data_IF_328864460527
#
_entry.id   IF_328864460527
#
_cell.length_a   1.000
_cell.length_b   1.000
_cell.length_c   1.000
_cell.angle_alpha   90.00
_cell.angle_beta   90.00
_cell.angle_gamma   90.00
#
_symmetry.space_group_name_H-M   'P 1'
#
loop_
_entity.id
_entity.type
_entity.pdbx_description
1 polymer ?
#
# COMPACT_ATOMS: atom_id res chain seq x y z
N UNK A 1 -8.89 12.50 -11.06
CA UNK A 1 -8.50 11.59 -10.76
C UNK A 1 -8.00 11.12 -9.65
N UNK A 2 -8.47 9.71 -9.38
CA UNK A 2 -9.02 8.95 -8.13
C UNK A 2 -8.27 8.61 -7.11
N UNK A 3 -6.50 8.51 -7.67
CA UNK A 3 -5.87 8.92 -6.72
C UNK A 3 -6.07 9.96 -5.59
N UNK A 4 -5.98 11.69 -6.47
CA UNK A 4 -6.24 12.76 -5.25
C UNK A 4 -6.79 12.49 -4.51
N UNK A 5 -8.36 11.58 -4.99
CA UNK A 5 -9.44 12.29 -4.29
C UNK A 5 -9.33 10.77 -2.75
N UNK A 6 -8.45 9.79 -3.34
CA UNK A 6 -8.09 9.05 -1.69
C UNK A 6 -7.40 8.93 -1.17
N UNK A 7 -6.07 10.40 -2.18
CA UNK A 7 -5.09 10.98 -0.65
C UNK A 7 -5.87 12.18 -0.01
N UNK A 8 -6.75 12.89 -0.68
CA UNK A 8 -7.44 13.58 -0.15
C UNK A 8 -8.29 13.30 1.18
N UNK A 9 -9.09 12.49 1.16
CA UNK A 9 -9.96 11.80 2.01
C UNK A 9 -9.08 10.70 3.22
N UNK A 10 -8.02 10.32 2.75
CA UNK A 10 -7.44 10.00 3.78
C UNK A 10 -6.52 10.98 4.75
N UNK A 11 -6.07 12.18 4.32
CA UNK A 11 -5.21 13.72 4.66
C UNK A 11 -6.62 14.06 5.83
N UNK A 12 -7.68 13.73 5.12
CA UNK A 12 -8.67 14.69 5.29
C UNK A 12 -9.06 13.86 6.61
N UNK A 13 -9.33 12.81 6.94
CA UNK A 13 -9.26 12.25 7.94
C UNK A 13 -8.10 11.99 9.12
N UNK A 14 -7.12 11.91 9.04
CA UNK A 14 -5.97 12.32 9.86
C UNK A 14 -5.81 14.19 10.35
N UNK A 15 -6.13 14.93 9.29
CA UNK A 15 -6.47 16.04 9.86
C UNK A 15 -7.15 16.00 11.00
N UNK A 16 -8.43 15.87 10.81
CA UNK A 16 -9.85 15.74 11.76
C UNK A 16 -9.16 15.07 13.06
N UNK A 17 -8.45 13.91 12.96
CA UNK A 17 -8.44 13.50 14.58
C UNK A 17 -7.26 14.31 15.07
N UNK A 18 -5.84 14.71 14.38
CA UNK A 18 -5.18 15.38 14.83
C UNK A 18 -6.08 16.72 15.45
N UNK A 19 -7.14 17.35 14.95
CA UNK A 19 -7.50 18.54 15.46
C UNK A 19 -8.33 18.18 16.64
N UNK A 20 -8.83 16.75 16.75
CA UNK A 20 -10.11 16.20 17.83
C UNK A 20 -8.79 16.21 18.96
N UNK A 21 -7.47 15.62 18.94
CA UNK A 21 -6.60 15.16 19.93
C UNK A 21 -5.58 16.41 20.31
N UNK A 22 -5.79 17.48 19.52
CA UNK A 22 -5.39 18.28 20.23
C UNK A 22 -6.35 19.48 21.13
N UNK A 23 -7.63 19.32 20.87
CA UNK A 23 -8.52 20.05 21.01
C UNK A 23 -8.73 19.73 22.44
N UNK A 24 -8.38 18.24 23.01
CA UNK A 24 -8.55 17.49 24.03
C UNK A 24 -7.43 17.55 24.99
N UNK A 25 -5.96 17.53 24.50
CA UNK A 25 -4.90 18.27 24.96
C UNK A 25 -4.55 19.67 25.27
N UNK A 26 -5.36 20.29 24.93
CA UNK A 26 -5.67 22.20 25.16
C UNK A 26 -6.89 22.28 26.28
N UNK A 27 -7.95 21.54 26.23
CA UNK A 27 -8.76 21.27 27.12
C UNK A 27 -8.49 20.64 28.34
N UNK A 28 -7.15 19.41 28.49
CA UNK A 28 -6.76 18.92 29.66
C UNK A 28 -5.64 20.10 30.42
N UNK A 29 -5.07 20.61 29.93
CA UNK A 29 -4.26 21.48 29.69
C UNK A 29 -4.60 23.26 30.57
N UNK A 30 -5.72 23.17 30.29
CA UNK A 30 -6.26 24.64 30.79
C UNK A 30 -7.12 23.97 32.26
N UNK A 31 -7.65 22.47 32.26
CA UNK A 31 -7.91 22.31 33.54
C UNK A 31 -6.97 21.79 34.79
N UNK A 32 -5.97 21.54 34.33
CA UNK A 32 -4.72 21.36 34.47
C UNK A 32 -4.10 22.84 35.12
N UNK A 33 -4.25 23.96 34.42
CA UNK A 33 -3.97 25.34 34.85
C UNK A 33 -4.62 25.79 36.32
N UNK A 34 -6.28 25.61 36.02
CA UNK A 34 -6.96 26.42 36.88
C UNK A 34 -6.43 25.74 37.75
N UNK A 35 -6.42 24.35 38.15
CA UNK A 35 -6.92 22.91 39.11
C UNK A 35 -4.89 23.53 39.98
N UNK A 36 -4.00 24.03 39.40
CA UNK A 36 -2.99 24.86 39.68
C UNK A 36 -3.39 26.04 40.26
N UNK A 37 -3.84 26.88 39.61
CA UNK A 37 -4.00 28.29 40.20
C UNK A 37 -5.07 27.98 41.30
N UNK A 38 -5.75 27.17 41.68
CA UNK A 38 -6.89 26.83 42.66
C UNK A 38 -6.15 26.74 44.04
N UNK A 39 -4.93 25.89 43.58
CA UNK A 39 -4.20 25.24 44.61
C UNK A 39 -2.90 26.12 45.83
N UNK A 40 -2.78 27.09 44.36
CA UNK A 40 -1.78 28.56 45.32
C UNK A 40 -2.66 29.21 46.08
N UNK A 41 -3.95 29.54 45.48
CA UNK A 41 -5.01 30.40 46.14
C UNK A 41 -5.21 30.28 47.68
N UNK A 42 -4.70 29.50 48.80
CA UNK A 42 -4.66 29.17 49.98
C UNK A 42 -5.08 28.40 50.94
N UNK A 43 -5.70 27.15 49.65
CA UNK A 43 -6.48 25.97 50.69
C UNK A 43 -5.12 25.07 50.35
N UNK A 44 -3.53 24.62 51.03
CA UNK A 44 -2.48 24.25 50.47
C UNK A 44 -3.09 22.59 51.29
N UNK A 45 -3.92 22.74 52.18
CA UNK A 45 -3.98 21.67 53.14
C UNK A 45 -5.39 20.98 52.60
N UNK A 46 -5.90 21.36 52.28
CA UNK A 46 -7.55 20.52 51.51
C UNK A 46 -7.07 19.84 50.39
N UNK A 47 -6.07 20.50 49.47
CA UNK A 47 -5.69 19.91 48.06
C UNK A 47 -4.73 18.66 47.88
N UNK A 48 -3.69 18.71 48.93
CA UNK A 48 -2.47 18.18 48.90
C UNK A 48 -2.69 16.39 48.58
N UNK A 49 -4.12 15.52 48.66
CA UNK A 49 -4.14 14.10 48.16
C UNK A 49 -4.96 13.87 47.08
N UNK A 50 -5.70 15.17 46.86
CA UNK A 50 -6.74 14.42 45.75
C UNK A 50 -6.67 15.69 44.42
N UNK A 51 -5.66 16.71 44.86
CA UNK A 51 -4.93 17.70 43.90
C UNK A 51 -3.96 17.53 43.22
N UNK A 52 -3.54 16.53 43.73
CA UNK A 52 -2.40 16.24 43.77
C UNK A 52 -2.13 14.20 42.59
N UNK A 53 -3.44 13.89 42.67
CA UNK A 53 -4.00 13.04 42.23
C UNK A 53 -4.66 13.48 40.88
N UNK A 54 -5.19 13.87 40.80
CA UNK A 54 -6.08 14.69 39.96
C UNK A 54 -5.29 14.78 38.96
N UNK A 55 -4.27 15.76 39.22
CA UNK A 55 -2.67 16.41 38.09
C UNK A 55 -2.08 15.33 37.52
N UNK A 56 -2.17 14.39 38.38
CA UNK A 56 -1.09 13.33 37.70
C UNK A 56 -1.62 12.48 36.89
N UNK A 57 -2.97 12.00 37.07
CA UNK A 57 -4.18 11.70 35.91
C UNK A 57 -4.10 12.58 35.11
N UNK A 58 -4.04 13.54 34.80
CA UNK A 58 -4.17 14.73 33.86
C UNK A 58 -3.23 14.45 32.91
N UNK A 59 -2.04 15.19 34.07
CA UNK A 59 -1.20 15.00 33.26
C UNK A 59 -0.72 13.14 32.28
N UNK A 60 -1.10 12.49 32.86
CA UNK A 60 -0.55 10.99 32.31
C UNK A 60 -1.91 11.04 30.87
N UNK A 61 -3.37 11.55 31.11
CA UNK A 61 -3.68 11.30 29.90
C UNK A 61 -2.95 12.63 28.89
N UNK A 62 -2.64 13.45 28.80
CA UNK A 62 -2.02 14.32 27.86
C UNK A 62 -0.66 13.40 27.22
N UNK A 63 -0.41 12.87 27.78
CA UNK A 63 0.98 11.99 27.64
C UNK A 63 0.43 11.09 26.61
N UNK A 64 -0.41 10.11 27.31
CA UNK A 64 -1.23 9.26 26.26
C UNK A 64 -2.09 9.62 24.94
N UNK A 65 -2.61 11.12 25.04
CA UNK A 65 -3.13 12.10 23.67
C UNK A 65 -1.76 11.96 22.71
N UNK A 66 -0.88 12.45 23.72
CA UNK A 66 0.66 13.03 22.68
C UNK A 66 1.46 11.91 22.10
N UNK A 67 1.48 10.83 22.65
CA UNK A 67 1.51 9.41 22.03
C UNK A 67 0.82 9.13 20.46
N UNK A 68 -0.55 9.22 21.50
CA UNK A 68 -1.64 8.94 19.90
C UNK A 68 -1.60 9.88 19.01
N UNK A 69 -1.07 11.25 19.24
CA UNK A 69 -0.94 12.12 18.66
C UNK A 69 0.08 11.73 17.13
N UNK A 70 1.17 11.09 17.82
CA UNK A 70 2.58 11.11 17.07
C UNK A 70 2.00 9.54 16.06
N UNK A 71 1.13 8.28 17.02
CA UNK A 71 0.89 7.18 16.36
C UNK A 71 0.12 8.06 14.77
N UNK A 72 -0.80 8.57 14.88
CA UNK A 72 -1.80 9.25 14.16
C UNK A 72 -0.96 9.80 12.74
N UNK A 73 -0.23 11.01 13.77
CA UNK A 73 0.66 11.16 12.18
C UNK A 73 1.96 10.61 11.76
N UNK A 74 2.17 9.05 12.02
CA UNK A 74 3.19 7.90 11.48
C UNK A 74 2.22 7.57 10.54
N UNK A 75 1.03 6.87 11.03
CA UNK A 75 0.13 6.19 9.63
C UNK A 75 -0.84 7.12 9.27
N UNK A 76 -0.40 7.85 8.81
CA UNK A 76 -0.81 8.74 8.11
C UNK A 76 0.54 8.90 6.57
N UNK A 77 1.43 9.08 7.60
CA UNK A 77 2.58 9.14 6.27
C UNK A 77 3.09 8.24 5.96
N UNK A 78 3.01 6.65 6.77
CA UNK A 78 2.80 5.74 6.27
C UNK A 78 2.13 5.19 4.79
N UNK A 79 0.51 5.08 5.21
CA UNK A 79 -0.03 4.81 4.35
C UNK A 79 -0.32 5.34 2.66
N UNK A 80 0.55 7.38 2.87
CA UNK A 80 0.51 7.72 1.74
C UNK A 80 2.04 6.93 0.78
N UNK A 81 2.49 6.67 1.54
CA UNK A 81 4.34 6.20 0.94
C UNK A 81 4.05 4.80 0.23
N UNK A 82 3.00 4.30 0.75
CA UNK A 82 2.46 2.70 0.58
C UNK A 82 1.96 2.62 -0.90
N UNK A 83 1.15 3.40 -0.68
CA UNK A 83 0.10 3.95 -2.14
C UNK A 83 1.03 4.11 -3.48
N UNK A 84 2.26 5.22 -3.41
CA UNK A 84 2.95 5.61 -4.24
C UNK A 84 3.98 4.51 -4.44
N UNK A 85 4.50 4.01 -3.48
CA UNK A 85 5.70 2.87 -4.12
C UNK A 85 4.92 1.55 -4.87
N UNK A 86 3.26 1.33 -4.49
CA UNK A 86 2.73 0.16 -4.88
C UNK A 86 2.61 0.66 -6.41
N UNK A 87 2.31 1.63 -7.03
CA UNK A 87 2.13 2.32 -7.97
C UNK A 87 3.36 2.35 -8.72
N UNK A 88 3.90 2.73 -8.33
CA UNK A 88 5.37 2.91 -8.92
C UNK A 88 6.47 1.27 -9.02
N UNK A 89 6.03 0.36 -8.02
CA UNK A 89 6.01 -1.05 -8.54
C UNK A 89 5.41 -1.62 -9.61
N UNK A 90 4.05 -1.35 -9.61
CA UNK A 90 3.34 -1.91 -10.64
C UNK A 90 3.63 -1.27 -11.99
N UNK A 91 3.92 0.09 -12.00
CA UNK A 91 4.75 0.39 -13.41
C UNK A 91 5.76 0.07 -13.46
N UNK A 92 6.61 0.00 -12.88
CA UNK A 92 8.69 -0.57 -12.89
C UNK A 92 8.49 -2.08 -13.16
N UNK A 93 7.34 -2.79 -12.93
CA UNK A 93 7.59 -4.39 -13.18
C UNK A 93 6.41 -5.21 -14.06
N UNK A 94 5.24 -3.84 -14.22
CA UNK A 94 4.66 -3.79 -15.71
C UNK A 94 4.76 -4.47 -17.10
N UNK A 95 5.93 -2.95 -17.31
CA UNK A 95 6.60 -3.54 -18.47
C UNK A 95 7.29 -3.39 -18.86
N UNK A 96 8.62 -4.55 -18.00
CA UNK A 96 9.21 -5.27 -18.29
C UNK A 96 8.56 -6.71 -18.60
N UNK A 97 7.61 -7.52 -17.94
CA UNK A 97 6.36 -8.15 -17.92
C UNK A 97 5.95 -8.79 -19.23
N UNK A 98 5.42 -7.19 -19.90
CA UNK A 98 4.62 -7.47 -20.67
C UNK A 98 5.82 -7.46 -21.98
N UNK A 99 6.58 -7.20 -22.05
CA UNK A 99 7.45 -7.17 -23.01
C UNK A 99 7.97 -8.76 -22.69
N UNK A 100 8.32 -9.71 -21.99
CA UNK A 100 8.53 -10.58 -21.53
C UNK A 100 7.81 -11.94 -22.61
N UNK A 101 6.02 -11.76 -22.06
CA UNK A 101 5.04 -11.99 -22.28
C UNK A 101 4.86 -11.79 -24.29
N UNK A 102 4.93 -10.68 -24.35
CA UNK A 102 4.95 -10.75 -26.11
C UNK A 102 6.11 -10.89 -26.44
N UNK A 103 7.17 -11.50 -26.22
CA UNK A 103 8.44 -11.89 -26.82
C UNK A 103 8.33 -13.31 -26.73
N UNK A 104 7.74 -13.98 -25.89
CA UNK A 104 7.41 -15.52 -25.98
C UNK A 104 5.69 -15.73 -27.03
N UNK A 105 5.19 -15.38 -26.70
CA UNK A 105 3.99 -15.10 -28.06
C UNK A 105 4.22 -15.04 -29.02
N UNK A 106 5.13 -14.38 -29.63
CA UNK A 106 5.73 -14.03 -30.71
C UNK A 106 6.78 -14.90 -31.10
N UNK A 107 7.66 -15.76 -30.22
CA UNK A 107 8.16 -16.69 -30.23
C UNK A 107 7.38 -17.78 -30.64
N UNK A 108 6.46 -18.48 -29.50
CA UNK A 108 5.39 -19.41 -30.12
C UNK A 108 4.70 -19.33 -31.32
N UNK A 109 4.22 -18.44 -32.19
CA UNK A 109 3.80 -18.28 -33.06
C UNK A 109 4.63 -18.04 -34.22
N UNK A 110 5.86 -18.05 -34.35
CA UNK A 110 6.63 -18.25 -35.33
C UNK A 110 7.43 -19.51 -35.26
N UNK A 111 7.34 -20.30 -34.28
CA UNK A 111 7.90 -21.54 -34.22
C UNK A 111 6.47 -22.46 -34.66
N UNK A 112 5.04 -21.98 -34.48
CA UNK A 112 4.09 -22.77 -34.80
C UNK A 112 4.39 -22.71 -36.61
N UNK A 113 4.68 -21.61 -36.69
CA UNK A 113 4.35 -21.39 -38.40
C UNK A 113 5.67 -22.24 -39.10
N UNK A 114 6.87 -22.31 -38.49
CA UNK A 114 8.03 -23.15 -39.37
C UNK A 114 7.74 -24.81 -38.93
N UNK A 115 6.65 -25.19 -37.46
CA UNK A 115 6.71 -26.43 -37.78
C UNK A 115 5.59 -27.09 -38.38
N UNK A 116 4.54 -25.99 -39.79
CA UNK A 116 3.95 -26.16 -40.58
C UNK A 116 4.25 -26.53 -41.64
N UNK A 117 5.12 -25.94 -41.80
CA UNK A 117 6.18 -26.13 -43.30
C UNK A 117 7.01 -27.63 -43.44
N UNK A 118 7.48 -27.42 -41.90
CA UNK A 118 8.22 -28.76 -41.82
C UNK A 118 7.37 -30.45 -42.59
N UNK A 119 6.05 -29.92 -41.20
CA UNK A 119 5.32 -31.55 -41.33
C UNK A 119 4.70 -31.36 -42.90
N UNK A 120 4.10 -30.10 -43.93
CA UNK A 120 4.43 -30.32 -45.36
C UNK A 120 5.22 -31.10 -46.02
N UNK A 121 6.41 -30.48 -46.08
CA UNK A 121 7.42 -30.83 -46.63
C UNK A 121 7.91 -32.93 -46.08
N UNK A 122 7.42 -33.09 -45.17
CA UNK A 122 7.71 -34.17 -44.57
C UNK A 122 7.12 -35.59 -45.25
N UNK A 123 5.41 -34.91 -45.09
CA UNK A 123 4.34 -35.34 -46.16
C UNK A 123 4.54 -35.81 -47.50
N UNK A 124 5.27 -35.07 -48.45
CA UNK A 124 5.46 -34.64 -49.51
C UNK A 124 6.14 -35.71 -49.94
N UNK A 125 7.34 -35.42 -49.11
CA UNK A 125 8.54 -36.52 -49.67
C UNK A 125 8.21 -38.45 -49.05
N UNK A 126 6.95 -38.40 -48.01
CA UNK A 126 6.64 -39.67 -47.99
C UNK A 126 5.95 -40.10 -48.78
N UNK A 127 4.98 -39.38 -49.17
CA UNK A 127 4.04 -39.60 -50.64
C UNK A 127 4.94 -40.39 -51.89
N UNK A 128 5.76 -39.55 -52.09
CA UNK A 128 6.84 -39.63 -53.16
C UNK A 128 7.63 -40.89 -53.55
N UNK A 129 8.08 -41.05 -52.34
CA UNK A 129 8.82 -42.08 -52.08
C UNK A 129 7.60 -43.86 -52.14
N UNK A 130 6.43 -43.82 -52.01
CA UNK A 130 5.50 -44.37 -51.41
C UNK A 130 5.09 -44.75 -53.37
N UNK A 131 5.12 -43.61 -54.06
CA UNK A 131 4.47 -43.49 -55.79
C UNK A 131 5.73 -44.71 -56.21
N UNK A 132 7.03 -43.93 -55.93
CA UNK A 132 8.30 -44.62 -56.64
C UNK A 132 8.37 -45.97 -56.02
N UNK A 133 8.11 -46.38 -54.76
CA UNK A 133 7.86 -47.86 -54.43
C UNK A 133 6.62 -49.27 -55.20
N UNK A 134 5.51 -48.09 -55.37
CA UNK A 134 4.54 -48.74 -56.17
C UNK A 134 4.90 -48.62 -57.92
N UNK A 135 5.53 -48.42 -58.27
CA UNK A 135 5.96 -48.27 -59.69
C UNK A 135 6.92 -49.00 -59.90
N UNK A 136 8.04 -49.37 -59.04
CA UNK A 136 9.41 -50.55 -58.86
C UNK A 136 8.43 -51.66 -59.26
N UNK A 137 7.37 -51.99 -58.32
CA UNK A 137 6.83 -53.23 -57.98
C UNK A 137 6.03 -53.52 -59.19
N UNK A 138 5.16 -52.77 -59.67
CA UNK A 138 4.61 -52.88 -60.65
C UNK A 138 5.72 -53.29 -62.51
N UNK A 139 6.47 -53.56 -62.62
CA UNK A 139 7.81 -53.26 -63.61
C UNK A 139 7.87 -55.16 -63.11
#
# INVERSE_FOLDING_TARGET
DVINQIEFEAEKRTKDKVEEINASISKFQAELNQLGRKANAGNVALLQNEGLRRKKELAKKIAVLKKELRQVKREGREKIERIGKFFQYLNTLFVPVLLIIFGFYYNMKRASLMKSTREIKGRDEKSSRIDNLKAEVNV
#
